data_IF_043695480548
#
_entry.id   IF_043695480548
#
_cell.length_a   1.000
_cell.length_b   1.000
_cell.length_c   1.000
_cell.angle_alpha   90.00
_cell.angle_beta   90.00
_cell.angle_gamma   90.00
#
_symmetry.space_group_name_H-M   'P 1'
#
loop_
_entity.id
_entity.type
_entity.pdbx_description
1 polymer ?
#
# COMPACT_ATOMS: atom_id res chain seq x y z
N UNK A 1 3.65 0.81 -21.11
CA UNK A 1 3.68 -0.07 -20.06
C UNK A 1 3.41 0.43 -18.88
N UNK A 2 2.42 1.06 -18.27
CA UNK A 2 2.20 1.10 -16.66
C UNK A 2 1.10 0.78 -16.18
N UNK A 3 1.20 0.22 -15.05
CA UNK A 3 0.18 -0.38 -14.44
C UNK A 3 0.62 -0.71 -13.47
N UNK A 4 0.02 -0.29 -12.39
CA UNK A 4 0.71 -0.78 -10.87
C UNK A 4 -0.20 -0.98 -10.18
N UNK A 5 0.33 -2.23 -8.97
CA UNK A 5 -0.67 -3.13 -7.91
C UNK A 5 -0.11 -2.92 -6.76
N UNK A 6 -1.27 -3.07 -6.11
CA UNK A 6 -0.91 -3.36 -4.64
C UNK A 6 -2.05 -4.05 -3.16
N UNK A 7 -1.62 -4.25 -2.30
CA UNK A 7 -2.40 -4.59 -1.15
C UNK A 7 -3.00 -3.31 -0.83
N UNK A 8 -4.46 -3.24 -0.13
CA UNK A 8 -4.95 -2.29 0.48
C UNK A 8 -5.12 -2.85 2.24
N UNK A 9 -4.40 -3.37 2.30
CA UNK A 9 -3.72 -3.74 3.65
C UNK A 9 -2.54 -3.51 4.27
N UNK A 10 -1.82 -3.05 3.05
CA UNK A 10 -0.78 -1.85 3.55
C UNK A 10 -0.72 -0.50 3.65
N UNK A 11 0.07 0.48 2.75
CA UNK A 11 0.58 1.57 3.18
C UNK A 11 -1.65 2.35 2.44
N UNK A 12 -2.17 1.62 1.52
CA UNK A 12 -2.75 2.66 0.53
C UNK A 12 -4.41 2.10 1.40
N UNK A 13 -4.37 1.18 2.28
CA UNK A 13 -5.37 1.18 3.49
C UNK A 13 -5.57 1.65 4.57
N UNK A 14 -4.29 2.71 5.09
CA UNK A 14 -4.19 3.82 6.22
C UNK A 14 -4.82 2.59 7.26
N UNK A 15 -4.47 1.58 7.78
CA UNK A 15 -4.40 0.58 8.58
C UNK A 15 -6.34 0.60 8.72
N UNK A 16 -7.25 0.77 7.89
CA UNK A 16 -8.52 1.01 7.77
C UNK A 16 -9.18 -0.44 7.04
N UNK A 17 -8.35 -0.36 5.93
CA UNK A 17 -8.78 -1.10 5.24
C UNK A 17 -8.66 -2.44 5.31
N UNK A 18 -9.88 -3.27 4.94
CA UNK A 18 -10.02 -5.02 6.39
C UNK A 18 -9.15 -5.86 5.59
N UNK A 19 -9.06 -5.66 3.98
CA UNK A 19 -8.48 -6.73 2.95
C UNK A 19 -8.46 -5.50 1.88
N UNK A 20 -8.25 -6.58 0.66
CA UNK A 20 -7.99 -6.18 -0.61
C UNK A 20 -7.11 -5.69 -1.39
N UNK A 21 -6.95 -5.37 -2.67
CA UNK A 21 -6.03 -5.12 -3.70
C UNK A 21 -6.58 -4.32 -4.59
N UNK A 22 -5.66 -3.12 -5.27
CA UNK A 22 -5.72 -1.78 -6.07
C UNK A 22 -4.69 -2.62 -7.14
N UNK A 23 -5.49 -1.87 -8.45
CA UNK A 23 -4.83 -1.77 -10.07
C UNK A 23 -5.22 -0.52 -10.43
N UNK A 24 -3.69 -0.07 -10.82
CA UNK A 24 -4.36 1.66 -11.51
C UNK A 24 -3.05 1.27 -12.39
N UNK A 25 -4.00 1.54 -13.64
CA UNK A 25 -2.70 1.81 -14.92
C UNK A 25 -3.69 2.45 -16.18
N UNK A 26 -3.47 1.97 -17.53
CA UNK A 26 -3.94 1.72 -18.34
C UNK A 26 -5.09 1.48 -18.78
N UNK A 27 -6.92 1.87 -19.27
CA UNK A 27 -7.52 1.55 -19.13
C UNK A 27 -7.40 0.43 -19.85
N UNK A 28 -7.38 -0.31 -20.73
CA UNK A 28 -7.26 -1.41 -21.57
C UNK A 28 -6.47 -2.21 -20.87
N UNK A 29 -5.54 -2.36 -19.92
CA UNK A 29 -4.45 -3.03 -19.18
C UNK A 29 -5.50 -3.11 -17.49
N UNK A 30 -6.50 -2.26 -17.45
CA UNK A 30 -7.01 -2.65 -16.29
C UNK A 30 -8.71 -3.13 -16.22
N UNK A 31 -8.77 -3.02 -17.71
CA UNK A 31 -10.03 -3.80 -18.26
C UNK A 31 -9.78 -5.78 -18.62
N UNK A 32 -8.44 -5.67 -18.94
CA UNK A 32 -7.76 -6.79 -19.14
C UNK A 32 -7.91 -7.77 -17.46
N UNK A 33 -7.35 -7.07 -16.65
CA UNK A 33 -7.36 -7.32 -15.23
C UNK A 33 -8.55 -7.88 -14.66
N UNK A 34 -9.68 -6.81 -15.03
CA UNK A 34 -10.83 -7.12 -14.40
C UNK A 34 -11.45 -8.26 -15.03
N UNK A 35 -11.65 -8.76 -16.11
CA UNK A 35 -11.78 -9.69 -17.21
C UNK A 35 -11.02 -10.99 -16.27
N UNK A 36 -9.52 -11.00 -16.14
CA UNK A 36 -9.13 -11.67 -15.12
C UNK A 36 -9.85 -11.89 -13.60
N UNK A 37 -9.94 -11.26 -13.10
CA UNK A 37 -11.04 -11.43 -11.66
C UNK A 37 -12.07 -11.97 -11.68
N UNK A 38 -13.04 -11.66 -12.30
CA UNK A 38 -14.08 -11.99 -12.46
C UNK A 38 -13.99 -12.84 -13.65
N UNK A 39 -14.55 -13.00 -15.25
CA UNK A 39 -14.84 -13.46 -16.36
C UNK A 39 -14.46 -12.49 -17.63
N UNK A 40 -14.13 -13.15 -19.08
CA UNK A 40 -14.25 -12.34 -20.18
C UNK A 40 -15.85 -12.43 -20.13
N UNK A 41 -16.07 -11.05 -20.77
CA UNK A 41 -17.45 -10.16 -20.65
C UNK A 41 -18.07 -9.61 -19.34
N UNK A 42 -17.85 -10.27 -18.33
CA UNK A 42 -18.00 -9.72 -17.18
C UNK A 42 -17.48 -8.73 -16.54
N UNK A 43 -16.09 -8.44 -16.27
CA UNK A 43 -15.22 -7.35 -16.41
C UNK A 43 -15.37 -6.81 -14.35
N UNK A 44 -15.33 -5.26 -14.83
CA UNK A 44 -15.74 -4.62 -13.49
C UNK A 44 -16.97 -4.57 -13.20
N UNK A 45 -18.22 -4.54 -14.14
CA UNK A 45 -19.33 -4.30 -13.81
C UNK A 45 -20.07 -4.99 -12.59
N UNK A 46 -19.46 -5.89 -12.52
CA UNK A 46 -20.35 -6.99 -10.97
C UNK A 46 -19.32 -7.54 -10.12
N UNK A 47 -19.62 -6.61 -8.98
CA UNK A 47 -18.95 -7.24 -7.56
C UNK A 47 -19.73 -6.69 -6.55
N UNK A 48 -20.35 -7.93 -4.98
CA UNK A 48 -20.50 -6.67 -4.00
C UNK A 48 -19.79 -7.18 -2.95
N UNK A 49 -19.54 -5.94 -2.21
CA UNK A 49 -18.43 -6.07 -0.64
C UNK A 49 -19.08 -6.10 0.48
N UNK A 50 -20.23 -7.16 0.66
CA UNK A 50 -21.18 -7.12 1.73
C UNK A 50 -20.90 -5.83 3.42
N UNK A 51 -19.61 -5.96 4.06
CA UNK A 51 -19.40 -4.88 5.09
C UNK A 51 -19.25 -4.05 4.98
N UNK A 52 -19.54 -3.32 3.04
CA UNK A 52 -19.53 -2.13 2.67
C UNK A 52 -17.93 -1.25 2.59
N UNK A 53 -18.04 0.00 1.88
CA UNK A 53 -17.04 0.43 0.96
C UNK A 53 -16.56 1.28 1.84
N UNK A 54 -17.08 2.10 3.24
CA UNK A 54 -16.74 3.24 3.92
C UNK A 54 -15.04 3.28 4.55
N UNK A 55 -14.43 1.69 4.51
CA UNK A 55 -13.16 1.70 5.18
C UNK A 55 -12.52 1.56 3.89
N UNK A 56 -12.12 1.11 2.97
CA UNK A 56 -11.41 1.81 1.70
C UNK A 56 -11.28 2.95 1.79
N UNK A 57 -12.38 3.98 1.98
CA UNK A 57 -12.41 5.27 1.53
C UNK A 57 -11.89 6.25 2.97
N UNK A 58 -12.04 5.41 3.42
CA UNK A 58 -11.52 6.35 4.94
C UNK A 58 -9.74 5.97 5.12
N UNK A 59 -9.77 4.44 4.75
CA UNK A 59 -8.53 4.39 4.93
C UNK A 59 -7.61 5.04 4.00
N UNK A 60 -7.82 5.24 2.67
CA UNK A 60 -7.26 5.92 1.38
C UNK A 60 -7.31 7.57 1.80
N UNK A 61 -7.93 8.31 1.82
CA UNK A 61 -8.27 9.52 2.69
C UNK A 61 -6.75 9.19 3.57
N UNK A 62 -6.69 8.27 4.57
CA UNK A 62 -5.52 8.72 5.81
C UNK A 62 -4.19 7.71 5.23
N UNK A 63 -4.38 7.08 4.40
CA UNK A 63 -2.72 6.98 3.87
C UNK A 63 -1.55 7.38 3.95
N UNK A 64 -1.73 8.50 3.14
CA UNK A 64 -0.86 9.46 3.24
C UNK A 64 0.06 9.64 4.80
N UNK A 65 -0.99 10.36 5.67
CA UNK A 65 -0.06 10.48 7.27
C UNK A 65 0.31 9.12 7.85
N UNK A 66 -1.18 8.36 7.97
CA UNK A 66 -0.08 6.95 8.38
C UNK A 66 1.26 6.49 7.61
N UNK A 67 1.10 6.41 6.27
CA UNK A 67 2.67 6.06 5.86
C UNK A 67 3.78 6.97 6.31
N UNK A 68 3.24 8.39 6.90
CA UNK A 68 4.37 9.21 6.87
C UNK A 68 4.82 8.84 8.86
N UNK A 69 3.99 8.66 9.32
CA UNK A 69 3.82 7.91 10.79
C UNK A 69 4.58 6.94 11.25
N UNK A 70 4.42 5.56 9.82
CA UNK A 70 5.22 4.52 9.40
C UNK A 70 6.88 4.82 9.55
N UNK A 71 6.93 5.87 8.78
CA UNK A 71 8.63 6.08 7.95
C UNK A 71 9.35 6.79 9.25
N UNK A 72 8.54 7.78 10.17
CA UNK A 72 9.33 8.48 11.26
C UNK A 72 9.69 7.79 11.89
N UNK A 73 8.78 6.37 12.42
CA UNK A 73 8.81 5.37 13.32
C UNK A 73 10.01 4.50 12.50
N UNK A 74 10.31 4.36 11.38
CA UNK A 74 11.66 3.49 10.75
C UNK A 74 12.97 4.03 10.69
N UNK A 75 13.01 5.65 11.08
CA UNK A 75 13.98 6.31 10.76
C UNK A 75 14.26 6.85 12.23
N UNK A 76 13.73 6.62 12.77
CA UNK A 76 13.35 6.96 14.60
C UNK A 76 14.56 5.20 15.03
N UNK A 77 13.75 4.36 14.60
CA UNK A 77 14.19 3.08 14.69
C UNK A 77 15.43 2.81 14.30
N UNK A 78 15.97 3.58 13.22
CA UNK A 78 17.13 3.51 12.55
C UNK A 78 18.40 3.92 13.16
N UNK A 79 18.54 5.23 13.74
CA UNK A 79 18.86 6.06 14.79
C UNK A 79 19.50 5.90 15.79
N UNK A 80 18.38 4.66 16.46
CA UNK A 80 18.26 4.07 17.87
C UNK A 80 19.39 3.18 18.03
N UNK A 81 18.91 2.12 16.40
CA UNK A 81 20.07 0.99 15.81
C UNK A 81 21.13 1.05 15.83
N UNK A 82 21.83 2.51 15.53
CA UNK A 82 23.03 3.07 15.08
C UNK A 82 23.77 3.72 16.13
N UNK A 83 22.84 4.47 17.01
CA UNK A 83 23.75 4.37 18.33
C UNK A 83 24.00 3.30 19.74
N UNK A 84 23.32 1.86 19.28
CA UNK A 84 23.95 1.41 20.17
C UNK A 84 24.57 0.59 19.10
N UNK A 85 25.18 0.78 18.03
CA UNK A 85 26.37 -0.30 17.40
C UNK A 85 25.65 -1.01 16.47
N UNK A 86 24.94 -1.16 16.58
CA UNK A 86 24.32 -2.15 15.32
C UNK A 86 24.33 -1.60 13.76
N UNK A 87 24.38 -2.68 12.57
CA UNK A 87 24.23 -1.84 11.59
C UNK A 87 22.47 -1.49 11.23
N UNK A 88 22.77 -0.98 10.21
CA UNK A 88 20.87 -0.77 9.91
C UNK A 88 20.91 0.14 8.71
N UNK A 89 19.86 -0.57 8.12
CA UNK A 89 19.83 -0.14 6.58
C UNK A 89 18.05 -0.18 6.55
N UNK A 90 17.38 1.11 5.58
CA UNK A 90 18.12 2.31 5.55
C UNK A 90 19.02 3.07 6.30
N UNK A 91 20.29 3.83 6.15
CA UNK A 91 20.85 4.87 7.47
C UNK A 91 19.42 6.07 7.73
N UNK A 92 19.63 6.98 8.63
CA UNK A 92 19.04 7.61 8.78
C UNK A 92 18.85 8.79 8.18
N UNK A 93 19.33 9.64 7.21
CA UNK A 93 19.52 9.92 6.18
C UNK A 93 19.58 9.16 4.67
N UNK A 94 19.23 8.45 4.55
CA UNK A 94 19.10 7.87 3.33
C UNK A 94 18.03 7.96 2.24
N UNK A 95 17.43 8.61 1.44
CA UNK A 95 16.60 8.57 0.72
C UNK A 95 15.52 7.39 0.96
N UNK A 96 14.13 7.38 0.91
CA UNK A 96 13.23 6.23 1.11
C UNK A 96 12.37 6.07 0.40
N UNK A 97 12.12 5.14 -0.26
CA UNK A 97 10.86 4.62 -1.33
C UNK A 97 9.72 3.42 -1.08
N UNK A 98 10.38 2.83 0.15
CA UNK A 98 9.18 1.94 0.69
C UNK A 98 9.36 2.51 2.50
N UNK A 99 8.49 1.22 3.84
CA UNK A 99 8.78 1.40 4.82
C UNK A 99 9.60 0.32 5.56
N UNK A 100 10.28 -0.30 4.77
CA UNK A 100 11.17 -1.21 5.15
C UNK A 100 12.31 -0.61 6.31
N UNK A 101 12.26 -1.41 7.45
CA UNK A 101 13.66 -1.00 8.08
C UNK A 101 13.96 -2.25 8.87
N UNK A 102 15.55 -1.96 8.39
CA UNK A 102 16.52 -3.44 9.21
C UNK A 102 16.65 -2.78 9.96
N UNK A 103 17.85 -3.75 11.53
CA UNK A 103 18.66 -3.47 12.11
C UNK A 103 19.19 -4.67 12.51
#
# INVERSE_FOLDING_TARGET
IFQINGSLIKNAGGGLAPTGGYIVGRENLVEDAAYQLTAPGLGDHMGSYAPGYRLFFQGLFMAPHVVLQALKGAVYTAAVGELLGYDVFPKVNADRYDLIQAI
#
